data_IF_319612787511
#
_entry.id   IF_319612787511
#
_cell.length_a   1.000
_cell.length_b   1.000
_cell.length_c   1.000
_cell.angle_alpha   90.00
_cell.angle_beta   90.00
_cell.angle_gamma   90.00
#
_symmetry.space_group_name_H-M   'P 1'
#
loop_
_entity.id
_entity.type
_entity.pdbx_description
1 polymer ?
#
# COMPACT_ATOMS: atom_id res chain seq x y z
N UNK A 1 -0.21 -15.08 -11.25
CA UNK A 1 0.94 -14.57 -9.88
C UNK A 1 -0.40 -14.39 -8.48
N UNK A 2 0.01 -15.24 -7.60
CA UNK A 2 -0.79 -14.82 -6.31
C UNK A 2 -0.95 -13.40 -5.63
N UNK A 3 -2.37 -13.14 -4.96
CA UNK A 3 -2.36 -11.65 -4.66
C UNK A 3 -1.18 -11.60 -3.53
N UNK A 4 -0.46 -12.47 -2.75
CA UNK A 4 0.16 -12.62 -2.04
C UNK A 4 1.56 -12.07 -2.74
N UNK A 5 1.67 -12.41 -3.54
CA UNK A 5 3.24 -12.03 -4.80
C UNK A 5 3.08 -10.69 -4.88
N UNK A 6 1.87 -10.41 -5.28
CA UNK A 6 1.55 -8.89 -5.98
C UNK A 6 1.66 -8.24 -4.41
N UNK A 7 1.33 -8.52 -3.50
CA UNK A 7 1.43 -7.76 -2.10
C UNK A 7 3.15 -7.40 -1.34
N UNK A 8 4.39 -8.24 -2.08
CA UNK A 8 5.34 -8.44 -1.70
C UNK A 8 6.04 -6.96 -1.19
N UNK A 9 5.98 -5.80 -2.25
CA UNK A 9 6.79 -4.77 -2.35
C UNK A 9 5.59 -3.78 -2.57
N UNK A 10 4.91 -3.05 -2.16
CA UNK A 10 3.99 -2.01 -2.24
C UNK A 10 4.54 -0.42 -2.01
N UNK A 11 4.95 0.37 -3.20
CA UNK A 11 5.28 1.45 -3.45
C UNK A 11 4.23 2.66 -3.22
N UNK A 12 3.92 3.49 -2.60
CA UNK A 12 3.09 4.55 -2.26
C UNK A 12 3.33 5.36 -2.74
N UNK A 13 2.49 6.71 -3.59
CA UNK A 13 3.13 7.98 -4.08
C UNK A 13 3.02 8.76 -2.95
N UNK A 14 3.31 9.78 -2.80
CA UNK A 14 3.11 11.16 -1.90
C UNK A 14 3.77 12.18 -2.89
N UNK A 15 3.20 13.20 -3.16
CA UNK A 15 3.72 14.21 -4.57
C UNK A 15 4.32 15.32 -3.57
N UNK A 16 4.20 15.61 -2.22
CA UNK A 16 5.58 16.09 -1.68
C UNK A 16 7.04 16.11 -1.21
N UNK A 17 6.67 14.12 -1.14
CA UNK A 17 8.37 13.62 -1.69
C UNK A 17 8.68 13.45 -2.73
N UNK A 18 7.77 13.21 -3.66
CA UNK A 18 8.45 13.57 -5.18
C UNK A 18 9.02 14.87 -5.34
N UNK A 19 8.68 15.89 -4.92
CA UNK A 19 9.55 17.27 -4.92
C UNK A 19 9.19 17.92 -6.10
N UNK A 20 8.16 17.53 -7.05
CA UNK A 20 8.19 17.81 -8.76
C UNK A 20 9.07 16.99 -9.63
N UNK A 21 9.78 15.76 -9.05
CA UNK A 21 10.15 14.91 -10.33
C UNK A 21 8.97 13.83 -10.73
N UNK A 22 8.83 13.77 -11.67
CA UNK A 22 7.74 13.28 -12.88
C UNK A 22 7.68 11.73 -11.76
N UNK A 23 5.96 11.76 -11.74
CA UNK A 23 5.36 10.00 -10.59
C UNK A 23 5.57 9.06 -11.31
N UNK A 24 5.80 8.94 -12.54
CA UNK A 24 5.20 8.04 -13.72
C UNK A 24 7.08 7.56 -13.55
N UNK A 25 7.93 8.34 -13.95
CA UNK A 25 9.78 8.16 -14.10
C UNK A 25 9.56 6.96 -12.44
N UNK A 26 9.30 7.80 -11.44
CA UNK A 26 10.18 7.62 -10.18
C UNK A 26 9.38 6.12 -10.19
N UNK A 27 7.86 5.91 -10.49
CA UNK A 27 7.34 4.42 -10.03
C UNK A 27 7.82 3.56 -11.25
N UNK A 28 7.98 4.10 -12.52
CA UNK A 28 8.77 2.80 -13.38
C UNK A 28 10.31 2.86 -12.39
N UNK A 29 11.03 3.42 -12.36
CA UNK A 29 12.32 2.95 -11.55
C UNK A 29 12.10 2.17 -10.36
N UNK A 30 11.17 2.43 -9.46
CA UNK A 30 10.84 1.54 -8.51
C UNK A 30 9.96 0.05 -8.34
N UNK A 31 9.25 0.03 -10.18
CA UNK A 31 9.18 -1.48 -10.56
C UNK A 31 10.19 -1.81 -11.29
N UNK A 32 11.53 -1.30 -11.63
CA UNK A 32 12.47 -2.19 -11.76
C UNK A 32 13.49 -2.36 -11.10
N UNK A 33 13.40 -1.97 -9.81
CA UNK A 33 13.96 -2.20 -8.71
C UNK A 33 13.27 -3.39 -7.70
N UNK A 34 12.07 -3.74 -8.11
CA UNK A 34 11.42 -5.00 -8.03
C UNK A 34 10.22 -4.74 -7.01
N UNK A 35 9.19 -3.82 -7.23
CA UNK A 35 8.33 -3.18 -6.71
C UNK A 35 7.05 -3.95 -7.62
N UNK A 36 6.26 -4.89 -6.58
CA UNK A 36 4.96 -5.75 -7.03
C UNK A 36 3.79 -4.47 -7.53
N UNK A 37 3.17 -3.51 -6.73
CA UNK A 37 2.44 -2.95 -6.71
C UNK A 37 2.45 -1.31 -6.83
N UNK A 38 1.87 -0.42 -6.76
CA UNK A 38 1.91 0.58 -6.65
C UNK A 38 0.22 1.10 -6.34
N UNK A 39 0.67 1.97 -5.64
CA UNK A 39 -0.62 3.02 -4.79
C UNK A 39 -0.62 4.20 -5.13
N UNK A 40 -1.87 4.89 -5.49
CA UNK A 40 -1.57 6.29 -6.19
C UNK A 40 -2.46 7.04 -4.87
N UNK A 41 -1.70 8.01 -3.75
CA UNK A 41 -1.75 8.63 -2.58
C UNK A 41 -1.52 9.66 -2.85
N UNK A 42 -2.63 10.68 -2.90
CA UNK A 42 -2.47 12.46 -3.14
C UNK A 42 -3.17 12.92 -2.12
N UNK A 43 -3.54 13.20 -0.97
CA UNK A 43 -4.14 13.56 -0.09
C UNK A 43 -5.19 14.93 -0.20
N UNK A 44 -3.74 15.64 -1.01
CA UNK A 44 -4.66 17.55 -1.35
C UNK A 44 -4.70 17.30 -2.96
N UNK A 45 -4.68 16.35 -3.69
CA UNK A 45 -5.14 16.43 -5.07
C UNK A 45 -6.28 16.74 -4.96
N UNK A 46 -6.51 17.42 -6.23
CA UNK A 46 -7.71 17.20 -6.87
C UNK A 46 -8.61 16.18 -7.48
N UNK A 47 -9.56 15.79 -7.90
CA UNK A 47 -9.99 14.81 -8.35
C UNK A 47 -9.49 14.41 -9.77
N UNK A 48 -9.49 15.18 -10.08
CA UNK A 48 -8.77 15.56 -11.79
C UNK A 48 -7.36 15.42 -11.67
N UNK A 49 -6.48 15.32 -11.00
CA UNK A 49 -5.14 15.47 -10.90
C UNK A 49 -5.11 13.73 -10.23
N UNK A 50 -5.25 13.81 -9.53
CA UNK A 50 -5.61 11.82 -8.98
C UNK A 50 -6.01 11.06 -10.26
N UNK A 51 -7.03 11.43 -11.00
CA UNK A 51 -7.52 10.80 -12.47
C UNK A 51 -6.39 10.55 -13.00
N UNK A 52 -5.74 11.63 -13.39
CA UNK A 52 -4.50 11.79 -14.33
C UNK A 52 -3.13 11.26 -14.52
N UNK A 53 -3.05 11.29 -12.88
CA UNK A 53 -2.04 10.56 -12.55
C UNK A 53 -2.02 8.98 -12.30
N UNK A 54 -3.33 8.71 -11.84
CA UNK A 54 -3.82 7.13 -12.06
C UNK A 54 -3.90 6.39 -13.31
N UNK A 55 -4.42 7.54 -14.22
CA UNK A 55 -4.38 6.80 -15.54
C UNK A 55 -2.71 6.93 -16.28
N UNK A 56 -2.09 7.85 -16.04
CA UNK A 56 -0.17 7.44 -17.03
C UNK A 56 0.27 6.01 -16.20
N UNK A 57 -0.19 6.29 -14.50
CA UNK A 57 0.52 5.01 -14.30
C UNK A 57 0.13 3.57 -14.53
N UNK A 58 -1.77 3.81 -14.52
CA UNK A 58 -1.93 2.19 -15.09
C UNK A 58 -1.45 2.02 -16.81
N UNK A 59 -1.16 2.95 -17.76
CA UNK A 59 -0.74 2.61 -19.03
C UNK A 59 0.78 2.86 -19.03
N UNK A 60 1.35 2.84 -18.18
CA UNK A 60 2.63 2.81 -18.58
C UNK A 60 3.86 2.17 -17.41
N UNK A 61 2.70 1.34 -16.76
CA UNK A 61 2.74 0.18 -16.17
C UNK A 61 3.10 -1.22 -15.86
N UNK A 62 3.34 -2.39 -15.71
CA UNK A 62 3.32 -3.50 -16.46
C UNK A 62 2.33 -4.45 -14.80
N UNK A 63 2.80 -3.59 -13.38
CA UNK A 63 2.13 -3.96 -11.85
C UNK A 63 1.05 -3.69 -11.85
N UNK A 64 0.22 -4.26 -11.14
CA UNK A 64 -1.21 -3.74 -10.47
C UNK A 64 -1.54 -2.31 -9.73
N UNK A 65 -2.07 -1.27 -10.02
CA UNK A 65 -2.20 -0.18 -9.59
C UNK A 65 -3.44 0.58 -8.37
N UNK A 66 -3.42 0.53 -7.35
CA UNK A 66 -4.48 0.75 -6.57
C UNK A 66 -4.49 2.31 -6.33
N UNK A 67 -5.92 2.59 -5.81
CA UNK A 67 -5.87 4.26 -5.51
C UNK A 67 -6.10 4.33 -3.84
N UNK A 68 -5.73 5.28 -3.26
CA UNK A 68 -6.27 5.71 -1.56
C UNK A 68 -7.26 6.27 -1.93
N UNK A 69 -8.20 5.53 -1.24
CA UNK A 69 -9.73 6.75 -0.59
C UNK A 69 -10.89 6.51 -1.76
N UNK A 70 -9.94 6.49 -3.55
CA UNK A 70 -10.83 6.82 -4.33
C UNK A 70 -11.50 5.44 -5.17
N UNK A 71 -12.37 5.13 -4.81
CA UNK A 71 -13.07 3.51 -5.73
C UNK A 71 -13.44 4.43 -6.79
N UNK A 72 -14.21 5.48 -7.16
CA UNK A 72 -14.64 6.03 -8.38
C UNK A 72 -13.58 6.27 -9.16
N UNK A 73 -12.26 6.96 -8.83
CA UNK A 73 -11.63 6.95 -9.66
C UNK A 73 -10.38 5.42 -10.25
N UNK A 74 -10.36 4.64 -9.41
CA UNK A 74 -9.99 3.20 -9.68
C UNK A 74 -10.85 3.06 -10.97
N UNK A 75 -11.82 2.98 -10.61
CA UNK A 75 -13.22 2.58 -11.90
C UNK A 75 -12.76 3.03 -12.85
N UNK A 76 -12.96 4.91 -12.97
CA UNK A 76 -12.26 5.16 -14.18
C UNK A 76 -11.65 5.35 -14.64
N UNK A 77 -10.38 4.70 -14.04
CA UNK A 77 -9.00 4.40 -14.52
C UNK A 77 -8.78 2.82 -15.30
N UNK A 78 -10.02 1.96 -14.51
CA UNK A 78 -9.31 0.67 -14.43
C UNK A 78 -8.15 0.35 -13.81
N UNK A 79 -8.27 1.10 -12.97
CA UNK A 79 -7.00 0.34 -11.83
C UNK A 79 -7.31 -1.10 -11.18
N UNK A 80 -6.45 -1.56 -10.41
CA UNK A 80 -6.79 -2.95 -10.03
C UNK A 80 -7.72 -3.02 -8.72
N UNK A 81 -7.96 -2.09 -8.18
CA UNK A 81 -8.35 -1.56 -6.56
C UNK A 81 -8.47 -0.35 -6.12
N UNK A 82 -8.82 -0.07 -4.77
CA UNK A 82 -8.48 0.52 -4.00
C UNK A 82 -8.11 0.32 -2.52
N UNK A 83 -7.63 1.69 -1.75
CA UNK A 83 -7.10 1.63 -0.39
C UNK A 83 -7.77 2.30 0.76
N UNK A 84 -8.80 1.30 1.73
CA UNK A 84 -9.60 2.40 2.34
C UNK A 84 -9.33 2.26 4.00
N UNK A 85 -9.19 3.51 4.33
CA UNK A 85 -9.27 3.56 5.41
C UNK A 85 -10.88 3.55 6.56
N UNK A 86 -10.51 3.74 7.51
CA UNK A 86 -12.55 3.81 8.44
C UNK A 86 -13.22 4.67 8.47
N UNK A 87 -12.61 5.97 7.89
CA UNK A 87 -13.66 7.10 7.36
C UNK A 87 -13.92 6.74 6.01
N UNK A 88 -13.59 5.91 5.31
CA UNK A 88 -14.07 5.43 3.63
C UNK A 88 -15.22 5.01 3.73
N UNK A 89 -16.25 4.68 2.94
CA UNK A 89 -17.25 3.97 2.90
C UNK A 89 -16.87 2.63 3.55
N UNK A 90 -18.13 1.93 3.88
CA UNK A 90 -17.47 0.59 4.50
C UNK A 90 -17.42 -0.46 3.55
N UNK A 91 -16.41 -1.14 3.39
CA UNK A 91 -15.98 -2.47 2.16
C UNK A 91 -17.25 -3.18 1.97
N UNK A 92 -18.03 -3.25 2.72
CA UNK A 92 -19.60 -4.09 2.77
C UNK A 92 -20.68 -3.58 1.91
N UNK A 93 -20.55 -2.21 1.91
CA UNK A 93 -21.67 -1.52 0.99
C UNK A 93 -20.71 -1.16 -0.45
N UNK A 94 -19.61 -1.52 -0.61
CA UNK A 94 -18.98 -1.34 -1.63
C UNK A 94 -18.69 -2.96 -2.72
N UNK A 95 -18.57 -3.42 -2.14
CA UNK A 95 -18.13 -4.91 -2.72
C UNK A 95 -19.45 -5.39 -3.87
N UNK A 96 -20.78 -5.53 -3.36
CA UNK A 96 -21.75 -5.97 -4.33
C UNK A 96 -22.25 -4.94 -5.66
N UNK A 97 -21.40 -3.65 -5.63
CA UNK A 97 -21.50 -3.03 -7.10
C UNK A 97 -19.77 -2.83 -7.84
N UNK A 98 -18.98 -3.74 -7.03
CA UNK A 98 -17.76 -3.68 -7.90
C UNK A 98 -17.74 -5.15 -8.71
N UNK A 99 -16.40 -4.64 -10.19
CA UNK A 99 -16.44 -5.74 -10.68
C UNK A 99 -15.58 -6.74 -10.50
N UNK A 100 -15.93 -7.81 -10.61
CA UNK A 100 -14.81 -9.31 -10.55
C UNK A 100 -13.67 -9.25 -10.61
N UNK A 101 -12.60 -9.98 -9.01
CA UNK A 101 -11.59 -9.06 -9.18
C UNK A 101 -10.76 -7.63 -8.68
N UNK A 102 -11.88 -6.58 -8.74
CA UNK A 102 -11.34 -5.32 -7.79
C UNK A 102 -11.24 -5.46 -6.79
N UNK A 103 -9.81 -5.18 -6.14
CA UNK A 103 -9.31 -5.43 -4.76
C UNK A 103 -9.38 -4.64 -4.20
N UNK A 104 -10.07 -5.04 -3.14
CA UNK A 104 -9.92 -3.70 -1.80
C UNK A 104 -9.02 -4.19 -0.43
N UNK A 105 -8.21 -3.27 -0.45
CA UNK A 105 -7.18 -3.23 0.93
C UNK A 105 -8.09 -2.29 2.13
N UNK A 106 -7.74 -3.28 3.24
CA UNK A 106 -7.97 -2.27 4.56
C UNK A 106 -6.93 -1.57 5.38
N UNK A 107 -7.08 -0.69 5.87
CA UNK A 107 -6.44 -0.27 6.98
C UNK A 107 -6.20 -0.79 8.26
N UNK A 108 -5.71 -0.91 8.88
CA UNK A 108 -5.80 -1.89 10.33
C UNK A 108 -4.63 -1.95 11.87
N UNK A 109 -5.03 -0.71 12.60
CA UNK A 109 -3.45 -0.53 13.28
C UNK A 109 -3.84 -0.51 14.80
N UNK A 110 -5.54 -1.58 15.05
CA UNK A 110 -5.64 -1.72 16.45
C UNK A 110 -6.40 -2.99 16.63
N UNK A 111 -6.64 -3.57 17.56
CA UNK A 111 -6.99 -4.56 18.00
C UNK A 111 -8.93 -4.34 17.97
N UNK A 112 -8.92 -3.43 18.14
CA UNK A 112 -10.64 -3.15 17.72
C UNK A 112 -10.82 -3.27 16.31
N UNK A 113 -9.74 -2.32 15.56
CA UNK A 113 -10.01 -2.25 14.36
C UNK A 113 -10.11 -3.77 13.45
N UNK A 114 -9.14 -4.56 14.04
CA UNK A 114 -8.88 -6.02 13.33
C UNK A 114 -10.25 -6.77 13.94
N UNK A 115 -11.11 -6.57 14.87
CA UNK A 115 -12.01 -7.24 15.22
C UNK A 115 -13.40 -7.07 14.46
N UNK A 116 -13.34 -5.81 13.72
CA UNK A 116 -14.46 -5.10 13.29
C UNK A 116 -14.21 -4.81 11.94
N UNK A 117 -13.00 -5.31 11.45
CA UNK A 117 -12.76 -5.25 9.82
C UNK A 117 -13.68 -6.66 9.40
N UNK A 118 -13.94 -6.27 8.17
CA UNK A 118 -14.86 -7.10 7.09
C UNK A 118 -14.24 -7.90 7.02
N UNK A 119 -14.73 -9.52 6.37
CA UNK A 119 -14.41 -10.37 5.78
C UNK A 119 -14.00 -10.08 3.85
N UNK A 120 -15.03 -9.52 3.64
CA UNK A 120 -14.62 -8.46 2.45
C UNK A 120 -13.67 -8.00 1.91
N UNK A 121 -12.44 -7.90 3.34
CA UNK A 121 -11.47 -7.15 2.24
C UNK A 121 -10.24 -8.26 1.95
N UNK A 122 -9.68 -7.46 0.76
CA UNK A 122 -8.70 -8.46 0.13
C UNK A 122 -7.60 -8.72 0.89
N UNK A 123 -7.21 -7.85 1.55
CA UNK A 123 -5.86 -8.10 2.05
C UNK A 123 -6.30 -6.42 3.39
N UNK A 124 -5.17 -6.76 4.24
CA UNK A 124 -4.87 -5.46 5.47
C UNK A 124 -3.15 -5.37 5.20
N UNK A 125 -3.83 -3.85 5.85
CA UNK A 125 -2.57 -3.04 5.85
C UNK A 125 -2.19 -2.78 7.17
N UNK A 126 -1.37 -3.02 7.57
CA UNK A 126 -1.03 -3.12 9.62
C UNK A 126 -0.02 -2.27 9.77
N UNK A 127 -0.37 -1.24 10.58
CA UNK A 127 0.86 -0.44 11.10
C UNK A 127 0.33 0.99 11.84
N UNK A 128 0.98 1.98 11.99
CA UNK A 128 2.78 2.20 11.71
C UNK A 128 3.16 1.08 12.40
N UNK A 129 4.22 0.41 11.48
CA UNK A 129 5.10 -0.50 12.15
C UNK A 129 7.00 0.20 12.84
N UNK A 130 6.76 1.29 12.44
CA UNK A 130 8.17 1.81 12.92
C UNK A 130 7.41 3.08 12.76
N UNK A 131 8.22 4.34 13.95
CA UNK A 131 8.17 5.69 13.80
C UNK A 131 8.27 6.41 12.16
N UNK A 132 7.27 6.88 11.70
CA UNK A 132 7.51 7.47 10.63
C UNK A 132 7.18 9.25 10.41
N UNK A 133 7.61 10.47 9.79
CA UNK A 133 7.14 11.27 9.57
C UNK A 133 5.60 11.35 8.49
N UNK A 134 5.74 10.39 7.83
CA UNK A 134 5.31 11.02 6.30
C UNK A 134 3.41 10.75 6.67
N UNK A 135 2.98 10.32 7.66
CA UNK A 135 1.77 10.21 8.00
C UNK A 135 1.37 11.03 9.54
N UNK A 136 1.32 12.14 9.80
CA UNK A 136 1.24 13.13 10.40
C UNK A 136 0.26 12.38 11.81
N UNK A 137 -0.95 11.76 11.87
CA UNK A 137 -1.40 10.76 12.30
C UNK A 137 -1.18 9.59 12.76
N UNK A 138 -0.43 8.95 11.77
CA UNK A 138 0.34 7.81 12.55
C UNK A 138 0.32 7.41 13.88
N UNK A 139 -0.55 6.61 14.68
CA UNK A 139 -0.40 6.41 16.37
C UNK A 139 0.86 5.96 16.55
N UNK A 140 0.87 5.54 18.12
CA UNK A 140 2.13 4.64 18.43
C UNK A 140 3.00 3.75 17.37
N UNK A 141 4.11 3.67 17.27
CA UNK A 141 4.80 2.32 16.67
C UNK A 141 4.30 1.26 17.31
N UNK A 142 4.16 -0.17 16.33
CA UNK A 142 3.43 -1.52 16.96
C UNK A 142 4.79 -1.90 17.22
N UNK A 143 5.87 -2.15 16.39
CA UNK A 143 7.09 -3.29 16.41
C UNK A 143 6.60 -4.45 16.00
N UNK A 144 7.28 -5.81 15.23
CA UNK A 144 6.79 -6.45 15.16
C UNK A 144 6.22 -8.00 15.68
N UNK A 145 6.34 -7.30 16.92
CA UNK A 145 5.54 -8.42 18.09
C UNK A 145 3.73 -7.83 17.89
N UNK A 146 3.91 -6.55 17.76
CA UNK A 146 2.27 -6.11 17.92
C UNK A 146 1.72 -6.22 16.47
N UNK A 147 2.62 -5.66 15.55
CA UNK A 147 2.47 -6.36 13.96
C UNK A 147 1.68 -8.13 13.94
N UNK A 148 2.75 -8.72 14.41
CA UNK A 148 2.25 -10.04 14.09
C UNK A 148 0.84 -10.74 15.62
N UNK A 149 0.76 -9.88 16.19
CA UNK A 149 -0.17 -10.17 16.99
C UNK A 149 -1.64 -9.65 16.89
N UNK A 150 -1.44 -8.44 15.83
CA UNK A 150 -2.86 -8.44 15.08
C UNK A 150 -2.80 -8.41 13.39
N UNK A 151 -1.54 -9.48 13.02
CA UNK A 151 -1.78 -10.36 11.79
C UNK A 151 -2.31 -11.05 12.27
N UNK A 152 -2.44 -12.13 12.91
CA UNK A 152 -2.60 -13.21 13.47
C UNK A 152 -4.39 -12.91 13.76
N UNK A 153 -5.14 -11.82 13.89
CA UNK A 153 -6.54 -11.53 13.24
C UNK A 153 -7.06 -11.25 12.26
N UNK A 154 -6.37 -11.28 11.44
CA UNK A 154 -6.45 -11.39 9.52
C UNK A 154 -7.66 -12.78 9.76
N UNK A 155 -8.36 -12.51 8.90
CA UNK A 155 -9.25 -13.86 8.32
C UNK A 155 -8.47 -14.79 7.67
N UNK A 156 -9.24 -15.77 7.94
CA UNK A 156 -8.11 -17.09 7.01
C UNK A 156 -8.13 -16.87 5.74
N UNK A 157 -7.20 -16.75 4.96
CA UNK A 157 -6.99 -16.35 3.50
C UNK A 157 -6.54 -15.05 3.05
N UNK A 158 -7.05 -14.00 4.35
CA UNK A 158 -6.53 -13.15 3.94
C UNK A 158 -5.12 -12.19 4.18
N UNK A 159 -4.35 -12.00 3.21
CA UNK A 159 -3.05 -11.38 3.11
C UNK A 159 -2.19 -10.49 3.96
N UNK A 160 -1.40 -10.18 5.02
CA UNK A 160 -1.42 -8.76 5.55
C UNK A 160 -0.17 -8.21 5.10
N UNK A 161 0.27 -6.85 4.70
CA UNK A 161 1.21 -6.47 4.59
C UNK A 161 1.51 -5.27 5.77
N UNK A 162 2.97 -4.87 6.05
CA UNK A 162 2.84 -3.72 7.12
C UNK A 162 3.52 -2.54 6.13
N UNK A 163 3.38 -1.59 6.99
CA UNK A 163 3.29 -0.28 6.12
C UNK A 163 3.74 1.21 7.32
N UNK A 164 4.29 1.53 7.27
CA UNK A 164 4.96 3.42 8.33
C UNK A 164 6.21 2.50 8.65
N UNK A 165 7.04 4.02 8.39
CA UNK A 165 8.57 3.46 9.14
C UNK A 165 9.45 2.40 8.52
N UNK A 166 8.96 1.52 7.36
CA UNK A 166 9.51 0.75 6.48
C UNK A 166 10.74 1.18 5.74
N UNK A 167 11.81 0.40 6.22
CA UNK A 167 13.32 0.61 4.91
C UNK A 167 13.98 -0.99 5.31
N UNK A 168 14.63 -0.94 3.87
CA UNK A 168 15.45 -2.29 4.10
C UNK A 168 16.52 -2.50 4.72
N UNK A 169 16.37 -1.91 5.97
CA UNK A 169 17.01 -2.28 7.39
C UNK A 169 15.92 -3.15 8.18
N UNK A 170 14.97 -2.70 8.32
CA UNK A 170 13.89 -3.70 9.33
C UNK A 170 13.03 -3.90 8.12
N UNK A 171 12.61 -4.03 7.01
CA UNK A 171 11.68 -4.75 6.21
C UNK A 171 11.79 -6.25 6.74
N UNK A 172 12.59 -6.84 6.63
CA UNK A 172 13.40 -8.50 7.54
C UNK A 172 12.94 -8.72 8.41
N UNK A 173 12.05 -7.78 9.41
CA UNK A 173 11.55 -7.98 10.82
C UNK A 173 10.09 -7.95 10.76
N UNK A 174 9.19 -7.60 9.81
CA UNK A 174 8.46 -7.62 9.14
C UNK A 174 7.67 -8.51 8.79
N UNK A 175 8.27 -9.02 7.78
CA UNK A 175 8.48 -10.21 6.78
C UNK A 175 8.58 -11.56 7.94
N UNK A 176 9.52 -11.17 9.09
CA UNK A 176 9.89 -12.35 10.22
C UNK A 176 8.89 -12.62 10.36
N UNK A 177 7.71 -11.14 11.10
CA UNK A 177 6.46 -11.20 12.09
C UNK A 177 5.68 -11.83 11.07
N UNK A 178 4.68 -12.34 9.78
CA UNK A 178 4.23 -13.14 9.05
C UNK A 178 3.57 -12.11 8.17
N UNK A 179 4.11 -11.17 7.80
CA UNK A 179 3.50 -10.31 6.69
C UNK A 179 3.99 -11.22 5.34
N UNK A 180 2.93 -11.01 4.36
CA UNK A 180 3.57 -11.70 2.72
C UNK A 180 4.16 -10.55 2.53
N UNK A 181 4.43 -9.50 2.90
CA UNK A 181 4.76 -7.74 2.07
C UNK A 181 5.22 -6.67 2.90
N UNK A 182 5.52 -5.52 2.27
CA UNK A 182 5.23 -4.28 2.88
C UNK A 182 4.95 -3.32 2.12
N UNK A 183 4.18 -2.63 2.30
CA UNK A 183 4.14 -1.04 1.86
C UNK A 183 5.22 0.33 2.18
N UNK A 184 5.19 0.88 0.93
CA UNK A 184 6.56 1.52 1.82
C UNK A 184 6.31 3.29 0.88
N UNK A 185 6.50 4.74 1.20
CA UNK A 185 6.82 5.52 0.70
C UNK A 185 8.01 6.24 1.01
N UNK A 186 8.53 6.90 2.08
CA UNK A 186 9.48 7.26 2.13
C UNK A 186 11.42 6.80 2.20
N UNK A 187 10.90 5.76 2.10
CA UNK A 187 12.06 4.74 1.50
C UNK A 187 12.40 4.75 0.28
N UNK A 188 11.58 4.43 -0.55
CA UNK A 188 11.67 4.83 -2.13
C UNK A 188 11.91 6.28 -2.32
N UNK A 189 10.30 6.61 -2.65
CA UNK A 189 10.30 8.39 -2.88
C UNK A 189 11.14 9.23 -2.24
N UNK A 190 11.98 9.83 -1.39
CA UNK A 190 12.84 10.36 -0.98
C UNK A 190 14.49 10.14 -1.19
N UNK A 191 14.36 9.19 -1.58
CA UNK A 191 15.70 8.57 -2.39
C UNK A 191 16.26 9.25 -3.71
N UNK A 192 17.56 9.21 -3.66
CA UNK A 192 17.68 10.08 -5.31
C UNK A 192 17.62 8.56 -6.68
N UNK A 193 17.83 7.63 -5.80
CA UNK A 193 17.67 6.23 -6.83
C UNK A 193 16.76 5.37 -6.26
N UNK A 194 15.28 5.60 -6.49
CA UNK A 194 14.50 4.78 -6.52
C UNK A 194 14.62 3.40 -6.82
N UNK A 195 15.28 2.96 -7.82
CA UNK A 195 15.53 2.04 -8.45
C UNK A 195 16.46 1.16 -7.46
N UNK A 196 17.34 1.63 -6.74
CA UNK A 196 18.53 1.14 -5.91
C UNK A 196 17.87 0.81 -4.79
N UNK A 197 17.18 2.10 -3.82
CA UNK A 197 15.93 1.92 -2.69
C UNK A 197 15.28 0.92 -3.24
N UNK A 198 14.38 0.52 -4.13
CA UNK A 198 13.41 -0.70 -4.36
C UNK A 198 14.00 -2.35 -4.76
N UNK A 199 15.50 -1.98 -4.50
CA UNK A 199 16.01 -3.17 -4.86
C UNK A 199 16.80 -3.90 -3.56
N UNK A 200 17.18 -2.94 -3.60
CA UNK A 200 17.14 -3.23 -1.61
C UNK A 200 16.20 -3.36 -0.28
N UNK A 201 15.34 -3.05 -0.93
CA UNK A 201 13.75 -3.18 0.03
C UNK A 201 13.80 -5.12 -0.59
N UNK A 202 13.59 -4.92 -1.76
CA UNK A 202 13.36 -6.52 -2.30
C UNK A 202 14.16 -7.50 -1.75
N UNK A 203 15.22 -7.34 -1.96
CA UNK A 203 15.72 -8.04 -0.89
C UNK A 203 16.40 -8.53 0.25
N UNK A 204 15.75 -7.58 0.97
CA UNK A 204 15.55 -7.44 2.91
C UNK A 204 13.68 -8.41 2.73
N UNK A 205 13.90 -8.87 1.85
CA UNK A 205 11.96 -9.22 1.49
C UNK A 205 12.31 -11.01 1.12
N UNK A 206 13.42 -11.33 0.74
CA UNK A 206 13.41 -12.28 0.37
C UNK A 206 13.75 -13.60 1.97
#
# INVERSE_FOLDING_TARGET
>A
MSLADQLRLMVITDPVLLKGRDAVAVCRAAVQGGATMIQVRWKDGTPAEILELTRALVDALTVPILVNDRVDIALATKAAGAHLGWDDPPLDALRPNLPAGFLLGLSVGSAEEAARAPATADYWSVGPCFATPTKGDAGAPLGPDAFAALARLAPEGCPVIGIGGITAANAGLIKGAGAVGVAVIGAVLASKDPESATRELNRALQ
#
